data_IF_066099278014
#
_entry.id   IF_066099278014
#
_cell.length_a   1.000
_cell.length_b   1.000
_cell.length_c   1.000
_cell.angle_alpha   90.00
_cell.angle_beta   90.00
_cell.angle_gamma   90.00
#
_symmetry.space_group_name_H-M   'P 1'
#
loop_
_entity.id
_entity.type
_entity.pdbx_description
1 polymer ?
#
# COMPACT_ATOMS: atom_id res chain seq x y z
N UNK A 1 6.44 -19.70 50.84
CA UNK A 1 4.71 -18.60 50.91
C UNK A 1 4.85 -18.83 49.40
N UNK A 2 4.77 -19.79 48.13
CA UNK A 2 2.88 -20.17 48.64
C UNK A 2 1.66 -19.10 48.43
N UNK A 3 1.57 -18.93 47.23
CA UNK A 3 0.17 -18.55 46.14
C UNK A 3 0.91 -18.83 44.91
N UNK A 4 0.27 -20.00 44.25
CA UNK A 4 -1.19 -21.00 44.31
C UNK A 4 -2.58 -19.55 43.66
N UNK A 5 -3.02 -19.88 42.75
CA UNK A 5 -3.75 -19.32 42.22
C UNK A 5 -4.08 -18.60 40.78
N UNK A 6 -4.47 -18.20 39.90
CA UNK A 6 -5.28 -19.39 38.87
C UNK A 6 -5.91 -18.51 37.62
N UNK A 7 -5.87 -19.60 36.26
CA UNK A 7 -7.07 -19.27 35.36
C UNK A 7 -7.38 -17.64 34.63
N UNK A 8 -7.28 -17.16 34.09
CA UNK A 8 -8.51 -16.60 32.78
C UNK A 8 -8.05 -17.06 31.32
N UNK A 9 -8.80 -17.88 30.62
CA UNK A 9 -9.01 -17.82 29.21
C UNK A 9 -10.45 -16.79 29.00
N UNK A 10 -9.43 -15.39 28.40
CA UNK A 10 -10.75 -14.65 27.93
C UNK A 10 -10.54 -14.83 26.28
N UNK A 11 -11.47 -15.33 25.65
CA UNK A 11 -12.11 -15.48 24.14
C UNK A 11 -12.62 -14.20 24.42
N UNK A 12 -12.26 -13.01 24.32
CA UNK A 12 -13.11 -12.20 23.81
C UNK A 12 -13.24 -11.29 22.48
N UNK A 13 -14.58 -11.64 21.64
CA UNK A 13 -15.06 -11.30 20.07
C UNK A 13 -15.88 -10.00 20.55
N UNK A 14 -15.15 -8.64 20.25
CA UNK A 14 -15.78 -6.90 20.38
C UNK A 14 -14.83 -6.14 20.16
N UNK A 15 -15.48 -5.86 19.10
CA UNK A 15 -15.04 -4.38 18.98
C UNK A 15 -14.37 -3.67 19.76
N UNK A 16 -13.29 -2.46 19.36
CA UNK A 16 -13.50 -1.09 19.97
C UNK A 16 -11.68 -0.83 20.69
N UNK A 17 -10.74 -0.31 20.14
CA UNK A 17 -10.05 0.66 20.40
C UNK A 17 -8.97 1.02 21.77
N UNK A 18 -7.97 0.38 21.03
CA UNK A 18 -6.62 1.38 21.64
C UNK A 18 -5.28 0.14 22.58
N UNK A 19 -4.10 0.10 22.96
CA UNK A 19 -3.00 0.94 21.62
C UNK A 19 -1.84 0.02 21.59
N UNK A 20 -1.44 -0.10 21.10
CA UNK A 20 -0.01 -0.95 20.96
C UNK A 20 0.69 -0.97 19.93
N UNK A 21 1.61 -0.53 18.66
CA UNK A 21 2.26 -1.00 17.55
C UNK A 21 2.51 -1.93 16.88
N UNK A 22 1.79 -1.12 15.18
CA UNK A 22 2.83 -1.32 13.95
C UNK A 22 3.37 -3.20 13.82
N UNK A 23 2.49 -3.47 13.11
CA UNK A 23 2.64 -4.11 11.88
C UNK A 23 1.71 -3.29 10.74
N UNK A 24 2.67 -2.95 9.95
CA UNK A 24 2.23 -2.62 8.67
C UNK A 24 1.21 -3.28 7.84
N UNK A 25 -0.18 -3.42 8.00
CA UNK A 25 -0.83 -4.54 6.90
C UNK A 25 -1.15 -3.46 5.87
N UNK A 26 -0.65 -4.46 4.73
CA UNK A 26 -1.18 -4.19 3.35
C UNK A 26 -2.58 -4.39 3.51
N UNK A 27 -3.83 -3.22 3.39
CA UNK A 27 -4.23 -3.61 3.26
C UNK A 27 -5.19 -3.56 1.46
N UNK A 28 -5.25 -4.78 1.33
CA UNK A 28 -5.64 -4.93 0.00
C UNK A 28 -6.65 -4.07 -0.22
N UNK A 29 -7.28 -2.83 -0.77
CA UNK A 29 -8.51 -2.13 -1.16
C UNK A 29 -8.63 -2.89 -2.50
N UNK A 30 -10.19 -3.58 -1.84
CA UNK A 30 -10.51 -4.45 -2.95
C UNK A 30 -11.53 -3.56 -3.42
N UNK A 31 -12.22 -2.80 -3.84
CA UNK A 31 -12.88 -1.95 -3.46
C UNK A 31 -13.80 -2.21 -5.16
N UNK A 32 -14.39 -2.45 -4.83
CA UNK A 32 -15.69 -3.08 -5.51
C UNK A 32 -16.28 -1.74 -5.30
N UNK A 33 -16.42 -0.75 -6.35
CA UNK A 33 -16.99 0.62 -6.57
C UNK A 33 -18.45 0.17 -7.77
N UNK A 34 -19.69 -0.16 -6.78
CA UNK A 34 -20.69 -0.18 -7.30
C UNK A 34 -21.63 1.10 -7.73
N UNK A 35 -21.67 1.34 -9.34
CA UNK A 35 -22.08 2.82 -9.27
C UNK A 35 -21.97 4.37 -9.53
N UNK A 36 -21.29 4.79 -10.81
CA UNK A 36 -20.70 5.86 -10.64
C UNK A 36 -19.47 6.15 -10.55
N UNK A 37 -18.03 5.51 -11.07
CA UNK A 37 -16.92 5.95 -11.22
C UNK A 37 -16.30 6.94 -11.96
N UNK A 38 -15.49 8.01 -11.95
CA UNK A 38 -14.60 8.05 -12.47
C UNK A 38 -13.96 7.49 -13.55
N UNK A 39 -14.38 7.87 -15.01
CA UNK A 39 -13.91 7.42 -16.28
C UNK A 39 -12.23 7.06 -16.01
N UNK A 40 -11.93 5.57 -16.47
CA UNK A 40 -10.97 5.26 -15.94
C UNK A 40 -9.48 5.99 -16.77
N UNK A 41 -9.99 6.61 -17.61
CA UNK A 41 -8.76 7.67 -18.66
C UNK A 41 -8.83 8.95 -17.73
N UNK A 42 -9.57 9.66 -16.88
CA UNK A 42 -9.09 10.64 -16.38
C UNK A 42 -8.36 10.47 -14.79
N UNK A 43 -8.19 9.11 -14.38
CA UNK A 43 -7.23 8.12 -13.42
C UNK A 43 -5.76 8.63 -13.46
N UNK A 44 -5.24 9.16 -12.67
CA UNK A 44 -3.46 9.49 -12.75
C UNK A 44 -2.86 8.72 -11.27
N UNK A 45 -2.30 7.40 -11.67
CA UNK A 45 -1.42 7.13 -10.20
C UNK A 45 -0.18 7.51 -10.35
N UNK A 46 0.66 8.14 -9.48
CA UNK A 46 1.98 8.02 -9.38
C UNK A 46 2.12 7.01 -8.85
N UNK A 47 3.32 6.45 -8.95
CA UNK A 47 4.70 5.58 -8.50
C UNK A 47 5.60 6.32 -8.44
N UNK A 48 6.34 6.17 -7.05
CA UNK A 48 7.87 6.52 -6.85
C UNK A 48 8.77 4.63 -6.82
N UNK A 49 9.50 4.62 -7.72
CA UNK A 49 10.19 3.48 -7.57
C UNK A 49 11.74 3.86 -6.57
N UNK A 50 12.19 3.08 -6.15
CA UNK A 50 13.37 2.90 -5.15
C UNK A 50 14.71 3.56 -6.66
N UNK A 51 14.61 2.21 -7.20
CA UNK A 51 15.73 2.92 -8.57
C UNK A 51 15.18 2.07 -9.54
N UNK A 52 15.22 2.97 -10.98
CA UNK A 52 15.50 2.48 -12.19
C UNK A 52 16.54 1.34 -12.73
N UNK A 53 17.29 1.21 -12.41
CA UNK A 53 18.43 0.25 -12.63
C UNK A 53 18.66 -1.18 -12.07
N UNK A 54 17.79 -1.27 -11.16
CA UNK A 54 17.20 -2.76 -10.48
C UNK A 54 16.24 -3.39 -11.65
N UNK A 55 17.02 -4.56 -11.83
CA UNK A 55 16.34 -5.58 -12.44
C UNK A 55 15.00 -5.92 -12.21
N UNK A 56 14.75 -6.23 -10.67
CA UNK A 56 13.82 -6.50 -10.19
C UNK A 56 12.90 -5.30 -10.69
N UNK A 57 12.98 -4.18 -10.10
CA UNK A 57 11.70 -3.48 -10.34
C UNK A 57 11.40 -2.87 -11.97
N UNK A 58 12.18 -3.46 -13.38
CA UNK A 58 12.40 -3.26 -14.49
C UNK A 58 10.92 -4.01 -14.63
N UNK A 59 10.82 -5.31 -13.88
CA UNK A 59 9.91 -6.33 -13.81
C UNK A 59 8.95 -5.77 -13.31
N UNK A 60 8.56 -4.86 -12.07
CA UNK A 60 7.70 -4.53 -11.49
C UNK A 60 7.24 -3.18 -12.56
N UNK A 61 7.79 -2.50 -12.95
CA UNK A 61 7.44 -0.61 -13.77
C UNK A 61 6.65 -1.63 -14.94
N UNK A 62 7.02 -2.82 -15.47
CA UNK A 62 6.71 -3.15 -17.06
C UNK A 62 5.04 -3.83 -16.11
N UNK A 63 5.14 -4.53 -15.66
CA UNK A 63 3.75 -5.41 -15.31
C UNK A 63 2.86 -4.37 -14.94
N UNK A 64 3.12 -3.35 -14.14
CA UNK A 64 1.87 -2.38 -13.65
C UNK A 64 2.21 -1.59 -15.00
N UNK A 65 2.80 -0.72 -15.91
CA UNK A 65 2.85 -0.08 -17.04
C UNK A 65 1.56 -1.19 -18.04
N UNK A 66 1.75 -2.46 -18.53
CA UNK A 66 1.11 -3.53 -18.82
C UNK A 66 -0.76 -3.41 -18.06
N UNK A 67 -0.89 -3.56 -17.32
CA UNK A 67 -2.07 -3.50 -16.06
C UNK A 67 -2.80 -2.00 -16.51
N UNK A 68 -2.08 -0.87 -16.30
CA UNK A 68 -2.66 -0.02 -16.56
C UNK A 68 -3.05 0.50 -17.96
N UNK A 69 -2.12 0.06 -18.93
CA UNK A 69 -2.80 0.17 -20.53
C UNK A 69 -4.29 -0.40 -20.52
N UNK A 70 -4.30 -2.00 -19.76
CA UNK A 70 -5.69 -2.56 -20.12
C UNK A 70 -6.66 -2.28 -19.02
N UNK A 71 -6.57 -1.34 -18.27
CA UNK A 71 -7.23 -0.67 -17.39
C UNK A 71 -7.68 0.63 -17.60
N UNK A 72 -7.01 1.40 -18.83
CA UNK A 72 -7.45 2.60 -19.59
C UNK A 72 -7.11 4.00 -18.49
N UNK A 73 -5.86 3.50 -17.48
CA UNK A 73 -5.75 4.44 -16.26
C UNK A 73 -3.96 5.43 -16.68
N UNK A 74 -3.96 6.48 -16.48
CA UNK A 74 -2.07 6.66 -16.72
C UNK A 74 -1.41 6.66 -15.31
N UNK A 75 -0.34 5.86 -15.77
CA UNK A 75 0.53 5.76 -15.02
C UNK A 75 1.79 7.36 -15.11
N UNK A 76 1.98 7.82 -13.47
CA UNK A 76 3.46 8.53 -13.68
C UNK A 76 4.62 7.81 -12.78
N UNK A 77 5.41 7.25 -13.35
CA UNK A 77 6.66 6.58 -12.75
C UNK A 77 7.76 7.21 -12.28
N UNK A 78 8.25 7.79 -11.15
CA UNK A 78 9.37 8.48 -11.09
C UNK A 78 10.64 7.76 -10.40
N UNK A 79 11.91 8.17 -10.41
CA UNK A 79 12.79 7.40 -9.40
C UNK A 79 13.41 7.97 -8.67
N UNK A 80 13.29 7.21 -7.54
CA UNK A 80 14.14 7.87 -6.13
C UNK A 80 15.02 7.79 -5.85
N UNK A 81 15.68 6.76 -6.18
CA UNK A 81 17.51 7.16 -6.72
C UNK A 81 18.08 6.30 -5.48
N UNK A 82 17.64 5.64 -4.49
CA UNK A 82 16.96 5.56 -2.86
C UNK A 82 17.48 6.25 -2.46
N UNK A 83 16.84 7.23 -2.69
CA UNK A 83 17.58 8.57 -1.76
C UNK A 83 16.15 9.11 -1.40
N UNK A 84 15.65 9.21 0.11
CA UNK A 84 14.17 9.50 0.66
C UNK A 84 14.26 10.85 0.56
N UNK A 85 15.14 11.55 0.59
CA UNK A 85 14.56 13.59 0.35
C UNK A 85 13.89 13.12 -1.44
N UNK A 86 14.63 12.44 -2.28
CA UNK A 86 13.97 12.84 -3.69
C UNK A 86 12.88 11.82 -4.12
N UNK A 87 12.36 10.76 -2.99
CA UNK A 87 11.17 10.10 -2.60
C UNK A 87 10.08 11.04 -2.51
N UNK A 88 10.31 12.10 -0.94
CA UNK A 88 9.25 12.95 -0.50
C UNK A 88 9.54 14.32 -1.10
N UNK A 89 10.60 14.41 -2.46
CA UNK A 89 9.67 15.62 -3.37
C UNK A 89 9.24 15.20 -4.08
N UNK A 90 9.29 14.51 -4.69
CA UNK A 90 8.76 13.50 -5.46
C UNK A 90 6.81 12.99 -5.05
N UNK A 91 6.72 13.21 -4.39
CA UNK A 91 5.38 12.82 -3.66
C UNK A 91 4.72 14.38 -3.06
N UNK A 92 5.89 14.88 -3.06
CA UNK A 92 5.10 16.49 -2.64
C UNK A 92 5.08 17.29 -3.68
N UNK A 93 5.17 17.03 -5.02
CA UNK A 93 4.79 17.69 -6.23
C UNK A 93 4.17 16.81 -7.05
#
# INVERSE_FOLDING_TARGET
>A
MATLMAGSVLAGCGSGGGAGSSAAGGQAASSEASGGGTPASDVNIGVCIYKFDDTFMTGVRNNMTAQAKKAGVTLSIVDSQNKQATQNEQVDT
#
